data_IF_423115047985
#
_entry.id   IF_423115047985
#
_cell.length_a   1.000
_cell.length_b   1.000
_cell.length_c   1.000
_cell.angle_alpha   90.00
_cell.angle_beta   90.00
_cell.angle_gamma   90.00
#
_symmetry.space_group_name_H-M   'P 1'
#
loop_
_entity.id
_entity.type
_entity.pdbx_description
1 polymer ?
#
# COMPACT_ATOMS: atom_id res chain seq x y z
N UNK A 1 -22.88 39.17 12.49
CA UNK A 1 -23.03 38.77 11.72
C UNK A 1 -23.45 37.13 12.33
N UNK A 2 -24.92 36.72 11.56
CA UNK A 2 -25.61 35.87 11.99
C UNK A 2 -24.72 34.19 11.36
N UNK A 3 -24.51 33.22 11.94
CA UNK A 3 -23.94 32.16 11.56
C UNK A 3 -24.89 31.35 10.83
N UNK A 4 -23.94 31.39 9.14
CA UNK A 4 -24.92 30.18 8.47
C UNK A 4 -25.18 28.72 8.93
N UNK A 5 -26.23 28.28 9.43
CA UNK A 5 -25.96 26.84 9.72
C UNK A 5 -25.74 26.05 8.33
N UNK A 6 -24.46 25.70 9.43
CA UNK A 6 -23.68 24.72 7.83
C UNK A 6 -24.63 23.48 7.54
N UNK A 7 -24.45 23.57 6.42
CA UNK A 7 -25.16 22.70 5.22
C UNK A 7 -24.37 21.40 5.80
N UNK A 8 -24.80 20.30 6.35
CA UNK A 8 -24.52 18.84 6.50
C UNK A 8 -24.07 17.91 4.56
N UNK A 9 -22.65 18.22 5.01
CA UNK A 9 -22.26 17.71 3.95
C UNK A 9 -22.14 16.54 3.45
N UNK A 10 -22.57 16.06 2.46
CA UNK A 10 -23.23 14.35 1.88
C UNK A 10 -22.30 13.62 2.32
N UNK A 11 -22.48 13.14 3.38
CA UNK A 11 -21.82 11.45 3.88
C UNK A 11 -22.08 10.41 2.96
N UNK A 12 -20.93 10.06 2.52
CA UNK A 12 -20.43 8.96 1.38
C UNK A 12 -20.76 8.08 2.49
N UNK A 13 -21.75 7.10 1.95
CA UNK A 13 -22.05 6.26 2.27
C UNK A 13 -21.36 5.28 1.74
N UNK A 14 -20.61 4.53 3.03
CA UNK A 14 -19.31 3.21 2.64
C UNK A 14 -19.82 1.88 1.55
N UNK A 15 -20.98 2.33 2.51
CA UNK A 15 -21.75 0.37 1.83
C UNK A 15 -22.12 0.53 0.25
N UNK A 16 -22.18 2.11 -0.27
CA UNK A 16 -23.11 2.80 -1.48
C UNK A 16 -22.03 2.65 -2.12
N UNK A 17 -20.83 3.53 -1.57
CA UNK A 17 -19.55 3.35 -2.29
C UNK A 17 -18.55 2.15 -2.76
N UNK A 18 -18.52 1.18 -1.64
CA UNK A 18 -18.21 -0.28 -2.19
C UNK A 18 -19.11 -0.74 -3.17
N UNK A 19 -19.95 -0.78 -3.21
CA UNK A 19 -20.75 -1.30 -4.30
C UNK A 19 -20.88 -0.24 -5.80
N UNK A 20 -21.15 0.75 -5.78
CA UNK A 20 -20.50 1.71 -7.00
C UNK A 20 -19.17 0.86 -7.87
N UNK A 21 -17.81 0.68 -6.65
CA UNK A 21 -16.46 0.45 -7.29
C UNK A 21 -16.84 -1.23 -7.76
N UNK A 22 -17.68 -2.02 -7.24
CA UNK A 22 -17.76 -3.37 -7.76
C UNK A 22 -19.02 -3.41 -8.85
N UNK A 23 -19.66 -2.45 -9.20
CA UNK A 23 -20.63 -2.68 -9.77
C UNK A 23 -19.83 -2.05 -11.25
N UNK A 24 -19.14 -0.94 -10.91
CA UNK A 24 -18.37 -0.47 -11.94
C UNK A 24 -17.10 -1.35 -12.54
N UNK A 25 -16.48 -2.47 -11.87
CA UNK A 25 -15.91 -3.35 -12.36
C UNK A 25 -16.44 -3.90 -13.37
N UNK A 26 -17.68 -4.84 -12.83
CA UNK A 26 -18.45 -5.19 -13.38
C UNK A 26 -18.69 -4.85 -15.03
N UNK A 27 -19.37 -3.48 -14.97
CA UNK A 27 -19.90 -3.08 -15.69
C UNK A 27 -18.78 -2.72 -16.64
N UNK A 28 -17.53 -2.03 -16.72
CA UNK A 28 -16.39 -1.97 -17.05
C UNK A 28 -15.91 -3.28 -17.92
N UNK A 29 -15.60 -4.48 -17.22
CA UNK A 29 -15.33 -5.30 -17.59
C UNK A 29 -16.73 -5.87 -18.97
N UNK A 30 -17.49 -5.87 -19.10
CA UNK A 30 -18.77 -6.16 -19.76
C UNK A 30 -18.67 -4.90 -20.82
N UNK A 31 -18.21 -3.93 -21.09
CA UNK A 31 -18.04 -2.52 -21.81
C UNK A 31 -16.62 -3.16 -22.67
N UNK A 32 -15.89 -3.33 -21.82
CA UNK A 32 -14.62 -3.72 -22.56
C UNK A 32 -14.42 -5.29 -23.41
N UNK A 33 -15.53 -6.19 -22.83
CA UNK A 33 -15.88 -7.47 -24.05
C UNK A 33 -16.81 -6.90 -24.86
N UNK A 34 -17.35 -5.84 -24.78
CA UNK A 34 -18.16 -5.36 -26.33
C UNK A 34 -17.23 -4.37 -27.08
N UNK A 35 -16.76 -3.83 -26.17
CA UNK A 35 -15.61 -3.11 -27.22
C UNK A 35 -14.48 -4.10 -28.09
N UNK A 36 -14.01 -4.83 -27.41
CA UNK A 36 -13.43 -5.58 -27.85
C UNK A 36 -14.36 -7.01 -28.86
N UNK A 37 -15.51 -7.49 -28.95
CA UNK A 37 -16.63 -7.88 -29.68
C UNK A 37 -16.60 -6.96 -31.18
N UNK A 38 -16.97 -6.11 -30.62
CA UNK A 38 -17.59 -5.04 -31.85
C UNK A 38 -16.00 -4.01 -32.58
N UNK A 39 -14.96 -4.39 -32.02
CA UNK A 39 -14.23 -3.42 -32.91
C UNK A 39 -14.16 -2.20 -32.74
N UNK A 40 -14.96 -1.67 -31.42
CA UNK A 40 -15.49 -0.24 -31.53
C UNK A 40 -13.91 0.08 -30.86
N UNK A 41 -12.86 1.59 -30.98
CA UNK A 41 -11.94 1.49 -30.61
C UNK A 41 -11.98 2.66 -29.85
N UNK A 42 -13.16 3.36 -30.64
CA UNK A 42 -13.45 5.10 -29.46
C UNK A 42 -14.07 4.05 -28.40
N UNK A 43 -14.33 2.85 -28.10
CA UNK A 43 -14.91 2.67 -26.22
C UNK A 43 -13.50 2.20 -26.00
N UNK A 44 -12.32 1.57 -26.92
CA UNK A 44 -11.25 1.10 -25.88
C UNK A 44 -10.69 2.80 -25.34
N UNK A 45 -10.49 3.25 -26.42
CA UNK A 45 -9.65 4.68 -25.94
C UNK A 45 -10.22 5.68 -25.11
N UNK A 46 -11.87 5.60 -25.03
CA UNK A 46 -12.16 6.19 -23.92
C UNK A 46 -12.16 5.53 -22.23
N UNK A 47 -12.21 4.14 -22.34
CA UNK A 47 -11.89 3.03 -21.24
C UNK A 47 -10.43 3.30 -20.66
N UNK A 48 -9.65 3.43 -21.76
CA UNK A 48 -8.12 4.08 -21.60
C UNK A 48 -8.05 5.64 -20.98
N UNK A 49 -8.74 6.32 -21.40
CA UNK A 49 -8.44 8.04 -21.33
C UNK A 49 -8.82 8.22 -19.93
N UNK A 50 -10.39 7.35 -19.60
CA UNK A 50 -10.77 7.20 -17.86
C UNK A 50 -9.66 6.96 -16.67
N UNK A 51 -9.19 5.87 -17.48
CA UNK A 51 -8.75 4.88 -16.42
C UNK A 51 -7.02 5.50 -16.47
N UNK A 52 -6.33 5.88 -17.04
CA UNK A 52 -5.16 6.43 -17.08
C UNK A 52 -5.37 8.06 -16.29
N UNK A 53 -6.10 8.55 -16.78
CA UNK A 53 -6.20 10.34 -16.10
C UNK A 53 -6.47 9.63 -14.54
N UNK A 54 -7.75 9.15 -13.90
CA UNK A 54 -7.27 8.84 -12.48
C UNK A 54 -6.24 8.19 -11.64
N UNK A 55 -5.51 7.39 -12.66
CA UNK A 55 -4.68 6.83 -12.23
C UNK A 55 -3.44 8.34 -12.18
N UNK A 56 -3.42 9.13 -13.19
CA UNK A 56 -2.18 10.48 -12.82
C UNK A 56 -2.91 11.28 -11.86
N UNK A 57 -4.16 11.41 -11.67
CA UNK A 57 -4.69 11.72 -10.99
C UNK A 57 -4.06 11.34 -9.35
N UNK A 58 -4.39 9.58 -9.19
CA UNK A 58 -3.82 9.89 -7.97
C UNK A 58 -2.27 9.73 -7.56
N UNK A 59 -1.96 9.65 -8.63
CA UNK A 59 -0.06 9.51 -8.43
C UNK A 59 0.38 11.00 -8.51
N UNK A 60 -0.32 12.10 -8.73
CA UNK A 60 -0.10 13.02 -8.54
C UNK A 60 -0.46 13.55 -6.92
N UNK A 61 -1.00 12.98 -5.99
CA UNK A 61 -1.18 13.28 -4.59
C UNK A 61 0.16 12.61 -3.62
N UNK A 62 0.71 11.40 -4.54
CA UNK A 62 1.71 10.63 -4.04
C UNK A 62 3.01 11.09 -3.01
N UNK A 63 4.11 12.20 -4.05
CA UNK A 63 5.23 12.37 -3.84
C UNK A 63 5.13 13.68 -2.44
N UNK A 64 4.02 14.66 -2.70
CA UNK A 64 4.02 15.43 -1.60
C UNK A 64 3.13 14.81 0.04
N UNK A 65 2.06 14.12 -0.33
CA UNK A 65 1.98 13.10 0.36
C UNK A 65 2.79 12.16 1.80
N UNK A 66 3.93 11.94 1.33
CA UNK A 66 4.64 11.18 1.70
C UNK A 66 5.53 12.25 2.28
N UNK A 67 6.26 12.94 1.78
CA UNK A 67 7.19 14.09 2.41
C UNK A 67 6.71 14.17 3.77
N UNK A 68 5.38 14.91 3.72
CA UNK A 68 4.91 15.75 5.29
C UNK A 68 4.02 14.59 5.66
N UNK A 69 3.86 13.88 5.53
CA UNK A 69 3.60 12.47 6.30
C UNK A 69 4.82 12.21 7.31
N UNK A 70 5.89 11.91 6.75
CA UNK A 70 6.98 11.05 7.47
C UNK A 70 8.23 12.45 8.33
N UNK A 71 7.67 13.73 7.97
CA UNK A 71 8.19 15.10 8.79
C UNK A 71 7.54 14.99 10.13
N UNK A 72 6.16 14.95 9.61
CA UNK A 72 4.86 15.13 10.88
C UNK A 72 5.09 13.98 11.64
N UNK A 73 5.03 12.66 10.97
CA UNK A 73 5.97 11.64 12.02
C UNK A 73 6.67 11.34 12.76
N UNK A 74 7.78 12.09 12.33
CA UNK A 74 8.98 11.81 13.28
C UNK A 74 8.77 13.27 14.13
N UNK A 75 8.52 14.09 13.88
CA UNK A 75 7.97 15.73 15.08
C UNK A 75 7.07 14.71 16.07
N UNK A 76 6.52 13.88 15.78
CA UNK A 76 5.24 13.42 17.13
C UNK A 76 6.19 12.95 18.40
N UNK A 77 7.13 12.01 17.56
CA UNK A 77 8.13 11.53 18.54
C UNK A 77 8.64 12.27 19.99
N UNK A 78 8.48 13.53 19.32
CA UNK A 78 8.76 14.40 20.57
C UNK A 78 8.42 14.11 22.45
N UNK A 79 6.91 13.37 22.30
CA UNK A 79 5.75 13.25 23.35
C UNK A 79 6.63 11.98 24.05
N UNK A 80 7.26 10.96 23.29
CA UNK A 80 7.74 9.62 23.91
C UNK A 80 9.08 8.76 24.63
N UNK A 81 9.18 10.49 25.59
CA UNK A 81 10.50 9.57 27.04
C UNK A 81 11.60 10.42 26.28
N UNK A 82 11.84 10.97 25.47
CA UNK A 82 13.35 11.62 24.56
C UNK A 82 14.07 10.87 23.64
N UNK A 83 15.33 11.19 23.41
CA UNK A 83 15.38 10.11 21.94
C UNK A 83 15.72 9.19 21.37
N UNK A 84 16.59 8.93 23.31
CA UNK A 84 16.65 6.98 23.16
C UNK A 84 15.54 6.19 23.24
N UNK A 85 14.57 6.45 23.81
CA UNK A 85 13.26 5.87 23.90
C UNK A 85 12.55 6.17 22.64
N UNK A 86 12.25 6.98 21.92
CA UNK A 86 12.06 6.88 20.71
C UNK A 86 12.77 6.17 19.55
N UNK A 87 13.91 6.18 19.67
CA UNK A 87 14.99 5.22 18.92
C UNK A 87 14.72 3.83 18.65
N UNK A 88 14.83 3.68 20.43
CA UNK A 88 14.15 1.89 20.60
C UNK A 88 13.29 1.30 20.18
N UNK A 89 11.88 2.35 20.05
CA UNK A 89 10.85 2.06 19.62
C UNK A 89 10.79 2.14 17.82
N UNK A 90 11.21 2.55 17.47
CA UNK A 90 11.41 3.20 16.11
C UNK A 90 12.13 1.72 15.55
N UNK A 91 13.22 1.36 16.12
CA UNK A 91 13.59 0.37 16.17
C UNK A 91 13.32 -1.05 16.38
N UNK A 92 12.54 -1.22 17.19
CA UNK A 92 11.60 -2.66 17.50
C UNK A 92 10.40 -2.67 16.66
N UNK A 93 9.99 -1.13 16.18
CA UNK A 93 8.43 -1.47 15.13
C UNK A 93 9.15 -1.95 13.72
N UNK A 94 10.65 -1.21 13.20
CA UNK A 94 11.34 -1.95 12.03
C UNK A 94 11.38 -2.69 11.75
N UNK A 95 11.93 -3.45 12.97
CA UNK A 95 11.93 -5.17 13.25
C UNK A 95 10.91 -5.80 12.94
N UNK A 96 9.50 -5.53 13.04
CA UNK A 96 9.01 -6.04 13.28
C UNK A 96 7.97 -6.19 11.87
N UNK A 97 8.31 -4.98 11.72
CA UNK A 97 7.84 -4.44 9.80
C UNK A 97 8.72 -5.66 8.87
N UNK A 98 9.82 -5.95 9.38
CA UNK A 98 10.95 -6.93 8.50
C UNK A 98 10.20 -8.09 8.70
N UNK A 99 9.83 -8.30 9.50
CA UNK A 99 9.38 -9.87 10.43
C UNK A 99 8.09 -10.46 9.76
N UNK A 100 7.03 -9.51 9.47
CA UNK A 100 5.93 -9.53 9.33
C UNK A 100 6.00 -9.84 7.82
N UNK A 101 6.90 -8.84 7.21
CA UNK A 101 7.17 -8.92 5.79
C UNK A 101 7.64 -10.11 5.22
N UNK A 102 8.58 -10.54 5.81
CA UNK A 102 9.36 -11.83 5.50
C UNK A 102 8.48 -13.04 5.63
N UNK A 103 7.33 -13.42 6.38
CA UNK A 103 6.35 -14.22 6.52
C UNK A 103 5.22 -13.81 5.33
N UNK A 104 4.82 -12.74 5.48
CA UNK A 104 3.89 -12.58 4.28
C UNK A 104 4.70 -12.76 2.68
N UNK A 105 6.12 -12.76 1.77
CA UNK A 105 6.22 -12.88 0.96
C UNK A 105 6.55 -14.10 1.12
N UNK A 106 7.11 -15.29 2.06
CA UNK A 106 6.74 -16.56 1.96
C UNK A 106 5.17 -17.21 1.92
N UNK A 107 4.81 -16.53 2.29
CA UNK A 107 3.25 -16.82 2.34
C UNK A 107 2.87 -16.65 0.97
N UNK A 108 3.22 -15.71 0.00
CA UNK A 108 3.16 -15.05 -1.13
C UNK A 108 3.44 -15.99 -2.45
N UNK A 109 5.33 -16.26 -1.95
CA UNK A 109 5.39 -17.19 -2.75
C UNK A 109 4.68 -18.94 -2.71
N UNK A 110 4.53 -19.20 -1.27
CA UNK A 110 3.80 -20.20 -1.30
C UNK A 110 2.69 -21.17 -1.96
N UNK A 111 1.87 -19.60 -2.19
CA UNK A 111 0.53 -19.38 -2.37
C UNK A 111 0.93 -19.57 -4.55
N UNK A 112 1.95 -18.83 -4.63
CA UNK A 112 2.39 -18.70 -6.01
C UNK A 112 2.57 -19.61 -6.78
N UNK A 113 3.13 -20.49 -5.86
CA UNK A 113 4.02 -22.04 -6.18
C UNK A 113 2.43 -22.92 -6.80
N UNK A 114 1.77 -23.27 -5.30
CA UNK A 114 0.79 -23.69 -5.50
C UNK A 114 -0.17 -23.52 -6.45
N UNK A 115 -0.67 -22.03 -6.73
CA UNK A 115 -1.64 -21.55 -7.99
C UNK A 115 -1.41 -21.77 -9.37
N UNK A 116 -0.02 -21.20 -9.56
CA UNK A 116 0.85 -20.94 -10.79
C UNK A 116 0.24 -19.74 -11.63
N UNK A 117 0.30 -18.76 -11.21
CA UNK A 117 -0.51 -17.85 -11.75
C UNK A 117 0.12 -16.89 -12.99
N UNK A 118 -0.70 -17.11 -14.52
CA UNK A 118 -0.05 -16.69 -15.48
C UNK A 118 0.34 -18.34 -16.66
N UNK A 119 0.18 -19.33 -15.56
CA UNK A 119 0.98 -20.65 -16.38
C UNK A 119 -0.70 -20.77 -17.46
N UNK A 120 -0.20 -21.21 -18.83
CA UNK A 120 -1.50 -21.41 -19.54
C UNK A 120 -1.40 -20.89 -20.73
N UNK A 121 -0.87 -19.54 -20.36
CA UNK A 121 -0.37 -18.71 -21.66
C UNK A 121 1.03 -18.42 -22.18
N UNK A 122 1.58 -18.63 -23.33
CA UNK A 122 3.29 -18.53 -23.41
C UNK A 122 3.39 -17.33 -24.46
N UNK A 123 3.58 -15.78 -24.53
CA UNK A 123 3.39 -15.03 -24.91
C UNK A 123 5.23 -15.39 -25.29
N UNK A 124 5.19 -15.77 -26.43
CA UNK A 124 6.56 -16.03 -27.21
C UNK A 124 7.48 -14.47 -26.75
N UNK A 125 8.48 -14.48 -26.32
CA UNK A 125 9.69 -13.23 -26.38
C UNK A 125 9.79 -13.25 -27.41
N UNK A 126 9.89 -11.94 -28.14
CA UNK A 126 10.93 -12.18 -29.43
C UNK A 126 12.39 -12.64 -29.34
N UNK A 127 13.14 -13.45 -30.25
CA UNK A 127 13.60 -13.97 -29.95
C UNK A 127 15.33 -13.50 -29.91
N UNK A 128 15.31 -12.12 -30.64
CA UNK A 128 16.23 -11.07 -30.73
C UNK A 128 16.82 -10.43 -29.60
N UNK A 129 15.11 -10.33 -28.80
CA UNK A 129 15.78 -9.83 -27.41
C UNK A 129 15.75 -10.77 -26.60
N UNK A 130 16.23 -12.28 -26.43
CA UNK A 130 16.07 -13.33 -25.30
C UNK A 130 17.81 -13.52 -25.58
N UNK A 131 18.75 -13.44 -26.51
CA UNK A 131 20.16 -13.22 -26.71
C UNK A 131 21.13 -12.09 -25.89
N UNK A 132 19.89 -10.34 -25.90
CA UNK A 132 20.70 -9.65 -25.00
C UNK A 132 20.14 -9.81 -23.49
N UNK A 133 19.16 -11.08 -23.30
CA UNK A 133 18.97 -10.85 -21.63
C UNK A 133 20.33 -11.80 -20.87
N UNK A 134 21.04 -12.32 -21.55
CA UNK A 134 22.36 -13.17 -21.06
C UNK A 134 23.88 -12.16 -20.92
N UNK A 135 23.47 -11.25 -21.11
CA UNK A 135 24.36 -9.96 -21.25
C UNK A 135 24.21 -8.68 -20.64
N UNK A 136 22.81 -8.79 -20.26
CA UNK A 136 22.55 -7.02 -19.14
C UNK A 136 22.78 -7.36 -18.35
N UNK A 137 23.64 -6.41 -17.29
CA UNK A 137 24.00 -6.44 -15.71
C UNK A 137 23.03 -6.39 -14.73
N UNK A 138 23.23 -7.39 -14.50
CA UNK A 138 22.59 -7.72 -12.88
C UNK A 138 22.35 -6.24 -12.06
N UNK A 139 21.02 -5.45 -11.74
CA UNK A 139 21.30 -4.19 -10.88
C UNK A 139 21.67 -5.30 -9.63
N UNK A 140 23.33 -4.13 -9.34
CA UNK A 140 23.58 -4.40 -8.09
C UNK A 140 23.28 -3.52 -7.05
N UNK A 141 23.23 -4.75 -5.98
CA UNK A 141 22.69 -4.08 -4.69
C UNK A 141 23.19 -2.75 -4.51
N UNK A 142 24.84 -2.34 -4.59
CA UNK A 142 25.28 -1.27 -4.93
C UNK A 142 24.27 -0.24 -5.49
N UNK A 143 24.01 -0.43 -6.85
CA UNK A 143 23.41 0.37 -7.99
C UNK A 143 22.02 1.07 -7.43
N UNK A 144 21.29 0.16 -6.13
CA UNK A 144 20.27 0.21 -5.23
C UNK A 144 20.36 1.15 -4.12
N UNK A 145 21.78 1.08 -3.51
CA UNK A 145 22.56 1.99 -2.50
C UNK A 145 22.65 3.38 -3.09
N UNK A 146 23.40 3.26 -4.20
CA UNK A 146 23.48 4.59 -5.03
C UNK A 146 22.42 5.46 -5.73
N UNK A 147 21.29 4.76 -6.25
CA UNK A 147 20.33 5.57 -6.33
C UNK A 147 19.20 6.13 -5.35
N UNK A 148 19.64 5.74 -3.99
CA UNK A 148 18.74 6.02 -2.84
C UNK A 148 18.79 7.56 -2.50
N UNK A 149 20.23 8.00 -2.78
CA UNK A 149 20.49 9.80 -2.18
C UNK A 149 20.42 10.42 -3.77
N UNK A 150 19.35 10.98 -3.40
CA UNK A 150 19.52 11.76 -4.91
C UNK A 150 20.39 12.63 -5.27
N UNK A 151 21.23 12.71 -6.36
CA UNK A 151 21.55 14.32 -6.71
C UNK A 151 21.39 15.59 -6.52
N UNK A 152 20.17 15.91 -6.49
CA UNK A 152 19.72 16.96 -5.62
C UNK A 152 18.22 17.26 -4.91
N UNK A 153 17.80 17.60 -4.38
CA UNK A 153 16.48 17.73 -3.32
C UNK A 153 15.43 17.90 -4.12
N UNK A 154 15.44 18.80 -5.06
CA UNK A 154 14.30 18.36 -6.97
C UNK A 154 14.18 17.87 -7.32
N UNK A 155 15.28 17.24 -8.18
CA UNK A 155 15.12 16.40 -8.59
C UNK A 155 14.37 14.93 -8.09
N UNK A 156 14.57 14.63 -7.40
CA UNK A 156 13.81 13.80 -6.31
C UNK A 156 12.66 14.00 -6.54
N UNK A 157 11.76 15.20 -6.19
CA UNK A 157 10.73 15.31 -6.47
C UNK A 157 10.12 15.49 -7.99
N UNK A 158 10.72 16.30 -9.18
CA UNK A 158 10.66 16.21 -10.49
C UNK A 158 10.44 14.99 -11.08
N UNK A 159 11.47 14.11 -10.95
CA UNK A 159 11.70 12.83 -11.69
C UNK A 159 10.61 11.92 -11.33
N UNK A 160 10.32 12.45 -10.48
CA UNK A 160 9.57 10.86 -10.01
C UNK A 160 9.68 10.01 -8.79
N UNK A 161 11.19 10.51 -8.62
CA UNK A 161 12.21 9.59 -7.85
C UNK A 161 11.49 9.25 -6.27
N UNK A 162 10.34 8.67 -6.37
CA UNK A 162 9.78 8.54 -4.68
C UNK A 162 10.87 8.14 -3.76
N UNK A 163 11.69 6.97 -4.18
CA UNK A 163 12.75 6.66 -3.05
C UNK A 163 13.46 8.08 -2.36
N UNK A 164 13.78 8.31 -3.02
CA UNK A 164 15.10 10.14 -2.72
C UNK A 164 13.84 10.68 -2.08
N UNK A 165 12.44 11.01 -2.52
CA UNK A 165 11.70 11.68 -1.70
C UNK A 165 11.79 11.31 -0.43
N UNK A 166 11.64 10.22 -0.08
CA UNK A 166 11.62 9.33 1.23
C UNK A 166 12.80 9.75 2.17
N UNK A 167 13.77 9.62 1.65
CA UNK A 167 15.15 9.17 2.05
C UNK A 167 15.31 11.13 2.59
N UNK A 168 15.26 12.02 1.58
CA UNK A 168 14.67 12.99 1.78
C UNK A 168 14.37 13.59 3.44
N UNK A 169 12.50 13.20 2.88
CA UNK A 169 11.42 13.14 4.03
C UNK A 169 12.60 12.94 5.60
N UNK A 170 13.28 11.48 5.41
CA UNK A 170 13.82 11.23 6.85
C UNK A 170 14.47 12.18 7.19
N UNK A 171 15.64 12.06 6.53
CA UNK A 171 16.86 13.15 6.70
C UNK A 171 16.12 14.62 7.47
N UNK A 172 15.40 15.42 6.64
CA UNK A 172 14.57 16.63 7.06
C UNK A 172 13.69 16.54 8.05
N UNK A 173 13.09 15.39 8.55
CA UNK A 173 12.37 15.53 9.23
C UNK A 173 12.90 14.91 10.94
N UNK A 174 14.33 14.33 10.63
CA UNK A 174 15.06 13.84 11.49
C UNK A 174 15.73 15.27 12.18
N UNK A 175 16.58 15.59 11.10
CA UNK A 175 17.26 17.18 11.62
C UNK A 175 15.98 18.22 12.35
N UNK A 176 14.89 18.42 11.89
CA UNK A 176 13.55 19.11 12.66
C UNK A 176 13.30 18.56 13.72
N UNK A 177 13.09 16.96 14.14
CA UNK A 177 13.27 16.76 15.17
C UNK A 177 14.30 17.02 15.82
N UNK A 178 15.39 16.92 16.04
CA UNK A 178 16.90 17.37 16.69
C UNK A 178 16.80 18.98 16.93
N UNK A 179 16.37 19.88 15.94
CA UNK A 179 16.42 21.01 15.98
C UNK A 179 15.24 21.68 17.28
N UNK A 180 14.13 20.49 17.99
CA UNK A 180 13.43 21.30 18.97
C UNK A 180 12.32 22.25 18.44
N UNK A 181 12.29 23.47 19.08
CA UNK A 181 11.41 24.39 19.07
C UNK A 181 11.14 25.44 17.53
N UNK A 182 13.03 25.39 17.54
CA UNK A 182 13.46 26.39 15.84
C UNK A 182 13.16 25.68 14.65
N UNK A 183 12.18 24.70 14.92
CA UNK A 183 11.63 24.02 13.47
C UNK A 183 10.06 24.18 13.85
N UNK A 184 9.78 23.95 14.83
CA UNK A 184 7.99 24.63 14.70
C UNK A 184 7.43 24.82 13.62
N UNK A 185 7.70 26.11 13.12
CA UNK A 185 7.03 26.58 12.46
C UNK A 185 7.13 26.06 10.58
N UNK A 186 8.37 25.02 10.18
CA UNK A 186 8.15 24.36 9.31
C UNK A 186 7.58 22.94 9.38
N UNK A 187 7.25 22.66 10.72
CA UNK A 187 6.72 21.48 11.15
C UNK A 187 4.66 21.88 10.74
N UNK A 188 4.60 22.69 11.31
CA UNK A 188 3.33 23.28 11.08
C UNK A 188 2.80 23.41 9.78
N UNK A 189 3.73 24.21 9.37
CA UNK A 189 3.55 24.41 7.46
C UNK A 189 2.92 22.70 7.03
N UNK A 190 4.51 21.65 7.16
CA UNK A 190 3.98 20.25 6.97
C UNK A 190 2.97 19.68 7.08
N UNK A 191 2.29 19.77 8.56
CA UNK A 191 0.90 19.06 9.03
C UNK A 191 -0.34 19.84 8.20
N UNK A 192 0.20 21.18 7.99
CA UNK A 192 -1.54 21.55 7.53
C UNK A 192 -1.28 21.61 5.73
N UNK A 193 -0.16 21.23 5.00
CA UNK A 193 -0.17 20.73 3.76
C UNK A 193 -0.59 19.10 3.85
N UNK A 194 0.07 18.43 4.91
CA UNK A 194 -0.51 16.88 4.99
C UNK A 194 -2.13 16.93 5.10
N UNK A 195 -2.67 17.92 5.92
CA UNK A 195 -4.28 17.95 5.83
C UNK A 195 -5.17 18.61 4.39
N UNK A 196 -4.28 19.15 3.61
CA UNK A 196 -4.47 19.88 2.07
C UNK A 196 -4.84 18.46 1.33
N UNK A 197 -3.69 18.14 1.02
CA UNK A 197 -3.48 16.87 0.65
C UNK A 197 -4.48 15.52 0.61
N UNK A 198 -4.31 15.13 2.15
CA UNK A 198 -5.11 14.42 2.37
C UNK A 198 -6.73 14.81 1.96
N UNK A 199 -7.34 16.04 2.00
CA UNK A 199 -8.69 16.63 1.83
C UNK A 199 -8.41 16.20 -0.63
N UNK A 200 -7.49 16.71 -0.94
CA UNK A 200 -7.60 16.47 -2.20
C UNK A 200 -7.56 15.03 -2.68
N UNK A 201 -6.52 13.97 -2.23
CA UNK A 201 -6.86 12.46 -2.61
C UNK A 201 -8.35 12.39 -1.95
N UNK A 202 -8.68 12.72 -1.04
CA UNK A 202 -10.38 12.75 -0.25
C UNK A 202 -11.30 12.62 -1.43
N UNK A 203 -11.32 13.72 -2.78
CA UNK A 203 -11.86 14.14 -3.64
C UNK A 203 -11.79 13.38 -4.93
N UNK A 204 -10.31 12.75 -5.57
CA UNK A 204 -10.11 12.08 -6.07
C UNK A 204 -10.25 10.60 -5.89
N UNK A 205 -10.38 9.88 -4.81
CA UNK A 205 -10.99 8.74 -4.23
C UNK A 205 -12.59 8.56 -4.46
N UNK A 206 -13.79 9.79 -4.51
CA UNK A 206 -14.55 9.88 -4.96
C UNK A 206 -14.74 9.49 -6.48
N UNK A 207 -13.98 9.72 -7.43
CA UNK A 207 -13.56 9.15 -8.98
C UNK A 207 -13.41 7.63 -9.04
N UNK A 208 -13.15 6.76 -7.69
CA UNK A 208 -12.63 5.74 -7.95
C UNK A 208 -13.61 4.96 -8.78
N UNK A 209 -15.04 4.54 -8.90
CA UNK A 209 -15.99 4.08 -9.44
C UNK A 209 -15.74 4.31 -10.99
N UNK A 210 -15.67 5.44 -11.55
CA UNK A 210 -15.38 5.62 -12.74
C UNK A 210 -14.12 5.34 -13.48
N UNK A 211 -12.83 5.43 -12.53
CA UNK A 211 -11.57 5.22 -12.49
C UNK A 211 -11.17 3.26 -13.16
N UNK A 212 -12.00 2.79 -11.80
CA UNK A 212 -11.91 1.27 -11.76
C UNK A 212 -12.55 0.82 -13.36
N UNK A 213 -14.21 1.71 -13.75
CA UNK A 213 -14.49 1.25 -14.86
C UNK A 213 -13.64 1.15 -15.98
N UNK A 214 -12.61 2.35 -16.48
CA UNK A 214 -12.05 2.59 -17.28
C UNK A 214 -10.93 1.78 -17.35
N UNK A 215 -10.11 1.23 -16.07
CA UNK A 215 -9.14 0.35 -15.91
C UNK A 215 -9.16 -1.05 -16.58
N UNK A 216 -10.87 -1.52 -16.06
CA UNK A 216 -10.65 -3.02 -16.32
C UNK A 216 -11.50 -3.16 -17.49
N UNK A 217 -12.27 -2.24 -18.03
CA UNK A 217 -12.93 -2.07 -19.28
C UNK A 217 -11.83 -2.08 -20.72
N UNK A 218 -10.72 -1.29 -20.62
CA UNK A 218 -9.52 -0.85 -21.49
C UNK A 218 -8.90 -2.55 -21.34
N UNK A 219 -8.54 -2.71 -20.03
CA UNK A 219 -7.79 -4.36 -19.81
C UNK A 219 -8.72 -5.36 -20.90
N UNK A 220 -10.10 -5.68 -20.12
CA UNK A 220 -10.43 -6.74 -21.01
C UNK A 220 -10.70 -6.32 -22.90
N UNK A 221 -10.96 -5.28 -22.68
CA UNK A 221 -10.78 -4.98 -24.46
C UNK A 221 -9.68 -5.56 -25.24
N UNK A 222 -8.52 -4.83 -24.86
CA UNK A 222 -7.01 -5.13 -25.13
C UNK A 222 -6.69 -6.39 -24.88
N UNK A 223 -7.11 -7.10 -23.90
CA UNK A 223 -6.70 -8.91 -23.46
C UNK A 223 -7.49 -9.63 -23.73
N UNK A 224 -8.81 -9.60 -23.43
CA UNK A 224 -9.68 -10.35 -24.10
C UNK A 224 -9.93 -11.62 -23.27
N UNK A 225 -10.45 -12.60 -23.56
CA UNK A 225 -11.00 -13.87 -23.10
C UNK A 225 -9.70 -14.80 -22.46
N UNK A 226 -8.99 -14.62 -23.90
CA UNK A 226 -7.86 -15.70 -23.24
C UNK A 226 -6.75 -15.17 -22.02
N UNK A 227 -6.97 -13.79 -21.70
CA UNK A 227 -6.17 -13.44 -19.99
C UNK A 227 -7.18 -13.84 -19.16
N UNK A 228 -8.80 -14.67 -18.93
CA UNK A 228 -9.30 -14.50 -17.98
C UNK A 228 -8.72 -15.42 -16.81
N UNK A 229 -8.54 -16.72 -17.65
CA UNK A 229 -7.97 -17.93 -16.44
C UNK A 229 -6.95 -17.38 -15.60
N UNK A 230 -6.28 -16.90 -16.67
CA UNK A 230 -4.32 -16.27 -15.71
C UNK A 230 -4.48 -15.30 -14.81
N UNK A 231 -5.74 -14.53 -15.67
CA UNK A 231 -5.80 -13.13 -14.43
C UNK A 231 -6.81 -13.47 -13.06
N UNK A 232 -7.87 -15.02 -13.30
CA UNK A 232 -8.28 -15.37 -12.29
C UNK A 232 -7.56 -15.88 -11.40
N UNK A 233 -6.44 -16.68 -11.52
CA UNK A 233 -5.37 -17.38 -10.74
C UNK A 233 -4.75 -15.95 -9.77
N UNK A 234 -4.05 -15.05 -10.60
CA UNK A 234 -3.38 -14.12 -9.83
C UNK A 234 -4.59 -13.21 -8.78
N UNK A 235 -5.72 -12.87 -9.11
CA UNK A 235 -6.85 -12.53 -8.18
C UNK A 235 -6.48 -13.20 -6.63
N UNK A 236 -7.05 -14.70 -7.15
CA UNK A 236 -7.40 -15.67 -6.30
C UNK A 236 -6.33 -15.59 -5.77
N UNK A 237 -4.68 -15.85 -6.02
CA UNK A 237 -3.68 -16.20 -5.06
C UNK A 237 -3.32 -15.21 -4.19
N UNK A 238 -3.30 -13.78 -4.96
CA UNK A 238 -3.44 -12.77 -4.17
C UNK A 238 -4.16 -12.46 -3.20
N UNK A 239 -5.74 -13.05 -2.84
CA UNK A 239 -6.87 -12.62 -2.23
C UNK A 239 -6.12 -13.85 -1.03
N UNK A 240 -6.39 -15.09 -1.74
CA UNK A 240 -5.83 -16.40 -0.45
C UNK A 240 -4.65 -15.97 0.34
N UNK A 241 -3.71 -15.09 -0.12
CA UNK A 241 -2.42 -15.18 0.41
C UNK A 241 -2.69 -13.99 1.48
N UNK A 242 -2.91 -12.90 1.28
CA UNK A 242 -3.75 -11.81 2.09
C UNK A 242 -4.40 -12.35 2.69
N UNK A 243 -5.57 -12.94 2.79
CA UNK A 243 -6.23 -13.98 3.82
C UNK A 243 -5.76 -14.70 5.09
N UNK A 244 -4.79 -15.49 4.42
CA UNK A 244 -4.17 -16.21 5.36
C UNK A 244 -3.12 -15.29 6.28
N UNK A 245 -2.75 -13.89 5.60
CA UNK A 245 -1.73 -12.91 6.83
C UNK A 245 -3.22 -12.32 7.80
N UNK A 246 -3.97 -11.84 6.84
CA UNK A 246 -4.96 -10.94 7.74
C UNK A 246 -5.57 -11.91 8.58
N UNK A 247 -6.14 -13.24 8.44
CA UNK A 247 -7.06 -13.72 9.25
C UNK A 247 -6.01 -15.16 9.89
N UNK A 248 -4.61 -15.27 9.29
CA UNK A 248 -4.17 -17.08 10.46
C UNK A 248 -3.17 -15.60 11.25
N UNK A 249 -2.22 -15.44 10.40
CA UNK A 249 -1.18 -14.39 10.87
C UNK A 249 -1.30 -13.72 11.89
N UNK A 250 -1.89 -12.38 11.65
CA UNK A 250 -1.93 -11.72 12.99
C UNK A 250 -2.42 -12.20 13.66
N UNK A 251 -3.68 -13.00 13.61
CA UNK A 251 -4.45 -13.29 15.11
C UNK A 251 -3.62 -14.24 15.52
N UNK A 252 -2.69 -14.63 15.27
CA UNK A 252 -1.64 -15.72 15.71
C UNK A 252 -1.04 -14.79 16.49
N UNK A 253 -0.43 -14.06 16.17
CA UNK A 253 1.08 -12.55 16.57
C UNK A 253 0.04 -11.81 17.69
N UNK A 254 -1.13 -11.42 17.41
CA UNK A 254 -1.78 -11.12 18.47
C UNK A 254 -1.98 -11.84 19.92
N UNK A 255 -2.50 -13.53 19.71
CA UNK A 255 -2.96 -14.18 20.37
C UNK A 255 -1.47 -14.76 20.99
N UNK A 256 -0.25 -15.02 20.31
CA UNK A 256 0.72 -15.40 20.83
C UNK A 256 2.04 -14.31 21.76
N UNK A 257 2.25 -13.00 20.97
CA UNK A 257 3.43 -12.69 21.28
C UNK A 257 2.18 -11.05 21.85
N UNK A 258 1.35 -10.40 21.67
CA UNK A 258 0.86 -9.61 22.30
C UNK A 258 0.15 -10.04 23.44
N UNK A 259 -0.37 -11.06 23.29
CA UNK A 259 -1.62 -11.38 24.28
C UNK A 259 -2.73 -10.62 24.62
N UNK A 260 -3.03 -10.01 23.16
CA UNK A 260 -4.41 -9.77 22.87
C UNK A 260 -5.36 -10.42 22.02
N UNK A 261 -6.38 -10.25 22.32
CA UNK A 261 -7.61 -11.34 21.65
C UNK A 261 -7.64 -11.08 20.37
N UNK A 262 -7.56 -11.95 19.21
CA UNK A 262 -8.00 -11.41 18.09
C UNK A 262 -9.63 -11.19 17.71
N UNK A 263 -10.47 -11.88 18.59
CA UNK A 263 -11.71 -11.63 18.19
C UNK A 263 -12.05 -9.73 18.58
N UNK A 264 -11.42 -9.78 20.27
CA UNK A 264 -11.15 -8.34 19.80
C UNK A 264 -10.58 -7.33 19.21
N UNK A 265 -9.36 -7.29 18.72
CA UNK A 265 -8.52 -6.90 17.24
C UNK A 265 -9.65 -6.55 16.86
N UNK A 266 -10.48 -7.74 16.10
CA UNK A 266 -11.38 -7.39 14.80
C UNK A 266 -12.56 -6.93 15.27
N UNK A 267 -13.42 -6.92 16.18
CA UNK A 267 -14.69 -6.07 16.78
C UNK A 267 -13.77 -4.79 17.06
N UNK A 268 -12.62 -4.45 17.09
CA UNK A 268 -12.27 -2.69 17.20
C UNK A 268 -12.11 -2.31 16.18
N UNK A 269 -11.18 -3.50 14.87
CA UNK A 269 -10.74 -2.88 13.63
C UNK A 269 -11.39 -3.04 12.39
N UNK A 270 -12.57 -3.70 12.52
CA UNK A 270 -13.56 -3.98 11.63
C UNK A 270 -13.66 -2.73 10.64
N UNK A 271 -14.13 -2.09 11.36
CA UNK A 271 -14.90 -1.08 10.17
C UNK A 271 -13.88 -0.15 9.83
N UNK A 272 -12.57 0.06 10.37
CA UNK A 272 -11.13 0.61 9.38
C UNK A 272 -10.61 0.01 8.51
N UNK A 273 -10.92 -1.53 8.20
CA UNK A 273 -10.56 -2.84 7.71
C UNK A 273 -11.08 -2.81 6.69
N UNK A 274 -12.91 -2.53 6.89
CA UNK A 274 -13.89 -2.23 5.51
C UNK A 274 -13.45 -1.01 4.67
N UNK A 275 -13.04 0.09 5.71
CA UNK A 275 -12.87 1.15 4.90
C UNK A 275 -11.77 1.35 4.09
N UNK A 276 -10.65 0.52 4.92
CA UNK A 276 -8.88 -0.33 3.44
C UNK A 276 -9.47 -1.22 2.35
N UNK A 277 -10.31 -2.23 2.73
CA UNK A 277 -11.14 -2.64 1.72
C UNK A 277 -11.33 -2.15 0.74
N UNK A 278 -12.24 -1.11 0.82
CA UNK A 278 -12.96 -0.41 -0.16
C UNK A 278 -12.63 1.18 -0.85
N UNK A 279 -11.44 2.07 -0.01
CA UNK A 279 -11.24 2.97 -0.50
C UNK A 279 -9.87 2.38 -0.75
N UNK A 280 -8.96 1.45 -0.67
CA UNK A 280 -7.90 0.83 -1.47
C UNK A 280 -6.60 2.20 -1.16
N UNK A 281 -7.19 2.51 0.25
CA UNK A 281 -5.88 3.75 0.53
C UNK A 281 -5.36 3.62 2.18
N UNK A 282 -4.35 2.97 2.53
CA UNK A 282 -4.16 3.33 3.34
C UNK A 282 -3.89 4.65 4.13
N UNK A 283 -3.49 5.27 3.26
CA UNK A 283 -3.42 6.52 4.03
C UNK A 283 -4.41 7.12 4.19
N UNK A 284 -5.54 6.90 3.18
CA UNK A 284 -6.84 7.59 3.59
C UNK A 284 -7.28 6.94 4.83
N UNK A 285 -6.97 5.64 5.09
CA UNK A 285 -7.40 5.39 6.32
C UNK A 285 -7.10 5.50 7.76
N UNK A 286 -5.92 6.11 7.24
CA UNK A 286 -5.01 6.65 8.64
C UNK A 286 -5.32 7.02 9.92
N UNK A 287 -6.29 8.64 9.88
CA UNK A 287 -6.95 8.39 11.22
C UNK A 287 -7.68 7.45 11.71
N UNK A 288 -8.54 7.05 11.20
CA UNK A 288 -8.96 5.51 11.41
C UNK A 288 -8.33 4.30 11.87
N UNK A 289 -7.49 4.43 11.77
CA UNK A 289 -6.15 3.12 11.80
C UNK A 289 -5.69 3.62 13.05
N UNK A 290 -4.98 5.13 13.26
CA UNK A 290 -4.41 5.31 14.17
C UNK A 290 -5.56 5.39 15.26
N UNK A 291 -6.50 6.31 15.37
CA UNK A 291 -7.63 6.00 16.15
C UNK A 291 -7.79 3.94 16.83
N UNK A 292 -7.84 3.45 16.09
CA UNK A 292 -8.22 1.95 16.19
C UNK A 292 -6.92 1.05 17.39
N UNK A 293 -5.67 1.81 16.58
CA UNK A 293 -4.65 1.31 17.77
C UNK A 293 -4.69 2.24 18.87
N UNK A 294 -5.22 3.12 19.21
CA UNK A 294 -5.01 4.19 20.48
C UNK A 294 -6.38 3.34 21.29
N UNK A 295 -7.58 2.58 20.32
CA UNK A 295 -8.54 1.96 20.83
C UNK A 295 -8.65 0.75 21.73
N UNK A 296 -7.08 -0.11 21.00
CA UNK A 296 -6.49 -1.28 21.51
C UNK A 296 -5.60 -1.33 22.54
N UNK A 297 -5.43 0.25 23.15
CA UNK A 297 -4.63 0.26 24.38
C UNK A 297 -3.18 0.78 24.03
N UNK A 298 -2.66 1.20 22.90
CA UNK A 298 -1.77 1.95 21.93
C UNK A 298 -1.52 3.15 22.63
N UNK A 299 -0.50 3.93 23.19
CA UNK A 299 -0.87 5.20 23.96
C UNK A 299 -0.44 5.91 22.25
N UNK A 300 -1.28 7.23 22.65
CA UNK A 300 -1.51 8.32 21.50
C UNK A 300 -0.08 8.95 21.01
N UNK A 301 0.75 8.64 21.54
CA UNK A 301 1.65 9.32 21.46
C UNK A 301 2.87 8.26 20.21
N UNK A 302 3.08 7.55 21.06
CA UNK A 302 3.44 6.11 20.05
C UNK A 302 2.64 5.58 18.37
N UNK A 303 1.34 5.66 19.16
CA UNK A 303 0.44 5.51 17.79
C UNK A 303 0.75 6.49 16.55
N UNK A 304 0.91 8.04 17.33
CA UNK A 304 0.80 9.26 16.18
C UNK A 304 2.41 8.78 15.59
N UNK A 305 3.24 8.04 16.07
CA UNK A 305 4.40 8.27 15.20
C UNK A 305 4.17 6.78 14.39
N UNK A 306 4.71 5.43 14.90
CA UNK A 306 4.63 4.25 14.33
C UNK A 306 3.16 4.18 13.12
N UNK A 307 1.74 4.22 13.43
CA UNK A 307 1.08 4.29 12.31
C UNK A 307 1.16 5.26 11.30
N UNK A 308 1.20 6.64 11.07
CA UNK A 308 1.90 7.19 9.80
C UNK A 308 3.31 6.12 9.49
N UNK A 309 4.44 6.28 9.93
CA UNK A 309 5.68 4.89 9.43
C UNK A 309 5.16 4.04 9.04
N UNK A 310 3.91 3.40 9.31
CA UNK A 310 3.52 2.02 9.06
C UNK A 310 2.60 2.36 7.84
N UNK A 311 2.08 3.35 7.43
CA UNK A 311 1.66 3.73 6.05
C UNK A 311 2.14 3.67 5.21
N UNK A 312 3.53 4.16 5.27
CA UNK A 312 4.34 4.20 4.08
C UNK A 312 5.30 3.18 4.17
N UNK A 313 5.63 2.34 5.28
CA UNK A 313 6.77 1.56 5.25
C UNK A 313 6.10 -0.37 5.57
N UNK A 314 5.18 -0.10 6.31
CA UNK A 314 4.24 -1.54 6.20
C UNK A 314 3.37 -1.95 5.39
N UNK A 315 3.62 -2.06 4.15
CA UNK A 315 2.79 -3.08 3.43
C UNK A 315 2.99 -4.49 2.55
N UNK A 316 2.40 -5.24 3.74
CA UNK A 316 2.40 -6.77 3.78
C UNK A 316 1.73 -7.22 2.07
N UNK A 317 0.55 -6.38 2.22
CA UNK A 317 0.12 -7.07 0.84
C UNK A 317 0.46 -6.82 -0.27
N UNK A 318 0.71 -5.12 -0.80
CA UNK A 318 1.85 -4.29 -1.64
C UNK A 318 2.71 -4.47 -1.97
N UNK A 319 3.58 -4.47 -0.93
CA UNK A 319 5.28 -4.70 -0.92
C UNK A 319 6.25 -5.82 -0.42
N UNK A 320 4.83 -7.23 -0.30
CA UNK A 320 5.56 -8.50 0.07
C UNK A 320 5.02 -9.49 -0.64
N UNK A 321 3.22 -9.35 -0.69
CA UNK A 321 2.96 -10.40 -1.09
C UNK A 321 2.82 -10.62 -2.42
N UNK A 322 2.36 -9.37 -3.03
CA UNK A 322 2.05 -8.94 -4.34
C UNK A 322 3.08 -8.67 -5.29
N UNK A 323 3.92 -8.44 -4.89
CA UNK A 323 5.07 -8.31 -5.89
C UNK A 323 5.63 -10.25 -6.06
N UNK A 324 5.73 -10.54 -5.16
CA UNK A 324 6.32 -11.98 -4.89
C UNK A 324 5.52 -12.85 -5.59
N UNK A 325 3.75 -12.96 -5.86
CA UNK A 325 3.02 -13.28 -6.90
C UNK A 325 3.22 -12.73 -8.09
N UNK A 326 3.18 -11.29 -7.98
CA UNK A 326 3.25 -10.50 -9.73
C UNK A 326 4.46 -11.05 -10.11
N UNK A 327 5.48 -11.50 -9.75
CA UNK A 327 7.14 -11.60 -10.07
C UNK A 327 6.68 -13.31 -10.89
N UNK A 328 6.08 -14.00 -10.55
CA UNK A 328 5.35 -15.57 -10.42
C UNK A 328 5.04 -15.33 -12.01
N UNK A 329 3.58 -14.65 -11.85
CA UNK A 329 2.94 -14.55 -12.68
C UNK A 329 3.52 -14.18 -14.24
N UNK A 330 4.02 -13.32 -14.10
CA UNK A 330 5.22 -12.45 -15.11
C UNK A 330 6.24 -13.50 -15.79
N UNK A 331 6.71 -14.68 -14.35
CA UNK A 331 7.59 -15.33 -15.05
C UNK A 331 6.82 -16.62 -16.18
N UNK A 332 5.56 -16.71 -15.46
CA UNK A 332 4.67 -17.91 -16.05
C UNK A 332 4.58 -17.62 -17.55
N UNK A 333 3.73 -16.18 -17.66
CA UNK A 333 2.95 -15.59 -19.23
C UNK A 333 4.33 -15.87 -19.78
N UNK A 334 5.52 -15.58 -19.39
CA UNK A 334 6.65 -15.33 -20.62
C UNK A 334 7.52 -16.52 -20.52
N UNK A 335 6.79 -17.72 -20.12
CA UNK A 335 7.99 -18.67 -19.67
C UNK A 335 9.40 -18.89 -19.22
N UNK A 336 9.45 -17.66 -18.27
CA UNK A 336 10.34 -17.69 -17.74
C UNK A 336 10.84 -18.41 -16.56
N UNK A 337 12.07 -19.20 -16.71
CA UNK A 337 12.39 -19.92 -15.07
C UNK A 337 12.65 -19.43 -13.80
N UNK A 338 12.30 -19.19 -12.54
CA UNK A 338 12.75 -18.45 -11.64
C UNK A 338 13.45 -20.15 -10.57
N UNK A 339 14.65 -19.79 -10.64
CA UNK A 339 15.37 -20.26 -9.70
C UNK A 339 15.92 -20.10 -8.24
N UNK A 340 16.33 -21.03 -7.76
CA UNK A 340 16.47 -20.48 -5.89
C UNK A 340 16.68 -19.55 -5.55
N UNK A 341 17.95 -18.55 -6.75
CA UNK A 341 18.63 -17.10 -6.52
C UNK A 341 17.52 -16.06 -6.62
N UNK A 342 16.91 -16.65 -7.80
CA UNK A 342 15.63 -15.60 -7.72
C UNK A 342 14.38 -15.13 -6.82
N UNK A 343 13.87 -16.92 -6.27
CA UNK A 343 13.54 -16.85 -4.84
C UNK A 343 14.13 -16.01 -3.52
N UNK A 344 15.20 -16.23 -4.05
CA UNK A 344 15.87 -15.61 -2.43
C UNK A 344 15.71 -13.92 -2.75
N UNK A 345 15.90 -13.24 -4.03
CA UNK A 345 15.86 -12.12 -4.78
C UNK A 345 14.78 -11.36 -4.17
N UNK A 346 13.55 -12.20 -4.51
CA UNK A 346 11.91 -11.87 -4.38
C UNK A 346 12.05 -11.34 -2.67
N UNK A 347 12.38 -12.24 -1.87
CA UNK A 347 12.46 -12.56 -0.33
C UNK A 347 13.09 -11.24 0.15
N UNK A 348 14.35 -10.91 -0.39
CA UNK A 348 15.28 -9.67 -0.28
C UNK A 348 14.41 -8.73 -0.55
N UNK A 349 14.41 -8.09 -1.52
CA UNK A 349 13.27 -7.46 -2.32
C UNK A 349 12.25 -6.66 -1.36
N UNK A 350 11.28 -7.49 -0.99
CA UNK A 350 10.08 -8.12 -0.13
C UNK A 350 10.67 -7.37 1.08
N UNK A 351 11.58 -8.11 1.72
CA UNK A 351 11.61 -7.34 2.93
C UNK A 351 12.52 -6.01 3.57
N UNK A 352 13.85 -6.34 2.64
CA UNK A 352 14.60 -4.44 2.53
C UNK A 352 13.79 -3.61 1.67
N UNK A 353 13.50 -4.16 0.67
CA UNK A 353 12.60 -3.35 -0.27
C UNK A 353 11.65 -2.39 0.87
N UNK A 354 10.69 -3.11 0.71
CA UNK A 354 9.85 -2.55 2.23
C UNK A 354 10.26 -1.15 3.14
N UNK A 355 11.15 -1.31 3.77
CA UNK A 355 12.00 -0.62 4.58
C UNK A 355 13.13 0.65 3.39
N UNK A 356 13.59 0.66 2.65
CA UNK A 356 14.25 1.23 1.68
C UNK A 356 13.18 2.12 1.09
N UNK A 357 12.53 1.42 0.83
CA UNK A 357 11.07 2.52 0.11
C UNK A 357 10.21 3.18 0.72
N UNK A 358 10.48 3.56 2.07
CA UNK A 358 9.65 4.02 3.81
C UNK A 358 8.68 5.36 2.97
N UNK A 359 7.84 5.24 2.24
CA UNK A 359 6.93 6.74 1.57
C UNK A 359 7.14 6.34 0.10
N UNK A 360 6.89 5.28 -0.55
CA UNK A 360 7.36 5.32 -1.77
C UNK A 360 6.41 3.57 -2.04
N UNK A 361 6.39 2.77 -1.16
CA UNK A 361 6.03 1.46 -1.22
C UNK A 361 4.71 1.35 -2.02
N UNK A 362 4.40 0.85 -2.80
CA UNK A 362 3.52 0.58 -3.69
C UNK A 362 3.17 -0.21 -4.44
N UNK A 363 2.61 -1.17 -4.83
CA UNK A 363 1.88 -2.49 -5.85
C UNK A 363 3.38 -2.39 -6.97
N UNK A 364 3.07 -1.54 -7.48
CA UNK A 364 3.70 -0.95 -8.53
C UNK A 364 5.22 -0.76 -8.61
N UNK A 365 5.37 0.03 -7.63
CA UNK A 365 6.95 0.33 -7.46
C UNK A 365 7.46 -1.32 -6.87
N UNK A 366 7.31 -1.89 -5.83
CA UNK A 366 7.89 -2.64 -5.28
C UNK A 366 8.08 -3.99 -6.47
N UNK A 367 6.98 -4.07 -7.12
CA UNK A 367 6.46 -5.44 -8.39
C UNK A 367 7.85 -4.81 -9.17
N UNK A 368 7.72 -3.35 -9.79
CA UNK A 368 8.70 -3.25 -10.85
C UNK A 368 10.06 -3.71 -10.18
N UNK A 369 10.58 -2.90 -8.79
CA UNK A 369 11.74 -3.13 -8.20
C UNK A 369 12.18 -4.50 -8.14
N UNK A 370 11.34 -5.61 -7.77
CA UNK A 370 11.26 -6.89 -7.62
C UNK A 370 11.79 -7.32 -9.32
N UNK A 371 10.89 -7.39 -10.14
CA UNK A 371 11.55 -7.88 -11.27
C UNK A 371 12.30 -7.69 -12.04
N UNK A 372 12.69 -5.92 -11.77
CA UNK A 372 14.36 -5.51 -11.81
C UNK A 372 15.26 -6.02 -11.25
N UNK A 373 15.05 -6.56 -10.12
CA UNK A 373 16.27 -7.14 -9.69
C UNK A 373 16.62 -8.76 -9.74
N UNK A 374 15.44 -8.97 -10.53
CA UNK A 374 15.14 -10.19 -10.86
C UNK A 374 15.87 -10.67 -12.29
N UNK A 375 16.00 -9.87 -12.69
CA UNK A 375 16.80 -9.20 -14.29
C UNK A 375 15.69 -9.49 -15.60
N UNK A 376 14.40 -9.51 -15.44
CA UNK A 376 13.57 -9.69 -16.35
C UNK A 376 13.35 -8.41 -17.07
N UNK A 377 13.53 -8.51 -18.65
CA UNK A 377 13.74 -8.11 -20.00
C UNK A 377 12.57 -6.43 -19.76
N UNK A 378 12.71 -5.72 -19.74
CA UNK A 378 11.51 -4.37 -19.85
C UNK A 378 10.79 -4.26 -20.28
N UNK A 379 10.67 -5.19 -21.74
CA UNK A 379 9.57 -5.35 -22.71
C UNK A 379 8.29 -6.59 -21.48
N UNK A 380 9.33 -7.65 -21.17
CA UNK A 380 8.21 -8.71 -20.67
C UNK A 380 8.06 -8.03 -19.63
N UNK A 381 8.34 -6.91 -18.49
CA UNK A 381 7.76 -6.35 -17.44
C UNK A 381 6.78 -5.27 -17.86
N UNK A 382 7.22 -4.39 -18.65
CA UNK A 382 6.26 -3.69 -19.14
C UNK A 382 5.20 -4.62 -19.79
N UNK A 383 4.91 -5.34 -20.21
CA UNK A 383 3.56 -6.41 -20.54
C UNK A 383 3.11 -6.78 -19.34
N UNK A 384 3.58 -7.69 -19.00
CA UNK A 384 3.61 -8.03 -17.60
C UNK A 384 2.86 -7.38 -16.90
N UNK A 385 3.46 -6.55 -16.38
CA UNK A 385 2.99 -5.44 -15.43
C UNK A 385 1.34 -4.44 -15.78
N UNK A 386 1.08 -4.55 -17.49
CA UNK A 386 0.34 -3.75 -17.89
C UNK A 386 -1.09 -4.91 -18.20
N UNK A 387 -0.77 -6.56 -18.22
CA UNK A 387 -1.53 -7.21 -17.74
C UNK A 387 -2.20 -7.80 -16.40
N UNK A 388 -1.05 -7.42 -15.65
CA UNK A 388 -1.95 -7.36 -14.04
C UNK A 388 -2.47 -6.48 -13.52
N UNK A 389 -1.83 -4.90 -14.16
CA UNK A 389 -2.56 -3.91 -14.05
C UNK A 389 -4.41 -3.42 -14.24
N UNK A 390 -4.53 -4.43 -15.32
CA UNK A 390 -6.14 -4.64 -15.59
C UNK A 390 -6.73 -4.92 -14.43
N UNK A 391 -6.47 -5.85 -13.63
CA UNK A 391 -7.71 -6.84 -12.46
C UNK A 391 -6.90 -6.21 -10.93
N UNK A 392 -5.97 -4.88 -10.84
CA UNK A 392 -4.94 -4.60 -9.93
C UNK A 392 -5.85 -3.94 -8.58
N UNK A 393 -7.13 -3.03 -9.64
CA UNK A 393 -8.41 -2.82 -8.91
C UNK A 393 -8.99 -3.61 -7.49
N UNK A 394 -9.30 -4.83 -8.71
CA UNK A 394 -9.83 -6.27 -7.12
C UNK A 394 -8.94 -6.26 -6.53
N UNK A 395 -7.56 -6.81 -6.77
CA UNK A 395 -6.39 -7.09 -5.89
C UNK A 395 -6.06 -6.51 -4.46
N UNK A 396 -6.71 -5.12 -5.27
CA UNK A 396 -5.67 -3.78 -4.11
C UNK A 396 -6.78 -3.90 -3.16
N UNK A 397 -7.76 -4.01 -3.57
CA UNK A 397 -8.71 -3.75 -1.77
C UNK A 397 -8.36 -4.80 -0.93
N UNK A 398 -8.19 -6.20 -1.27
CA UNK A 398 -7.33 -7.71 -0.28
C UNK A 398 -6.38 -7.08 -0.16
N UNK A 399 -5.12 -6.32 -0.64
CA UNK A 399 -4.14 -5.77 -0.24
C UNK A 399 -3.99 -4.85 0.87
N UNK A 400 -4.93 -3.85 0.72
CA UNK A 400 -5.22 -2.62 1.48
C UNK A 400 -5.70 -2.90 2.66
N UNK A 401 -6.58 -3.80 3.27
CA UNK A 401 -7.22 -3.92 3.72
C UNK A 401 -6.19 -4.96 5.34
N UNK A 402 -5.20 -5.88 4.29
CA UNK A 402 -3.74 -6.73 5.08
C UNK A 402 -2.81 -5.61 5.77
N UNK A 403 -2.40 -4.68 4.75
CA UNK A 403 -1.88 -3.48 4.78
C UNK A 403 -1.81 -3.19 6.47
N UNK A 404 -3.33 -2.26 5.98
CA UNK A 404 -4.07 -1.59 7.25
C UNK A 404 -4.17 -2.52 8.35
N UNK A 405 -4.79 -3.45 8.16
CA UNK A 405 -4.37 -4.80 9.64
C UNK A 405 -2.92 -4.90 10.13
N UNK A 406 -2.49 -4.82 8.81
CA UNK A 406 -0.68 -4.92 9.76
C UNK A 406 0.03 -3.97 10.61
N UNK A 407 -0.50 -2.66 10.12
CA UNK A 407 -0.28 -1.02 10.88
C UNK A 407 -0.79 -0.88 11.61
N UNK A 408 -1.88 -1.43 12.36
CA UNK A 408 -2.13 -1.50 13.45
C UNK A 408 -2.07 -2.73 14.62
N UNK A 409 -1.81 -3.92 14.25
CA UNK A 409 -1.44 -5.14 14.51
C UNK A 409 0.42 -5.17 15.12
N UNK A 410 0.96 -4.61 14.53
CA UNK A 410 2.77 -4.16 14.56
C UNK A 410 2.79 -3.00 16.10
N UNK A 411 2.24 -1.65 15.62
CA UNK A 411 2.31 -0.86 17.26
C UNK A 411 1.57 -1.74 18.34
N UNK A 412 0.86 -2.73 18.44
CA UNK A 412 0.10 -3.15 19.67
C UNK A 412 0.91 -4.00 19.97
N UNK A 413 1.38 -4.89 18.61
CA UNK A 413 2.82 -6.37 19.55
C UNK A 413 4.04 -5.49 20.01
N UNK A 414 4.47 -4.34 19.30
CA UNK A 414 5.51 -3.22 20.04
C UNK A 414 5.17 -2.20 21.48
N UNK A 415 3.90 -2.09 21.50
CA UNK A 415 3.42 -1.34 22.75
C UNK A 415 3.27 -2.50 23.99
N UNK A 416 2.97 -3.59 23.45
CA UNK A 416 3.47 -4.84 24.88
C UNK A 416 4.19 -5.22 24.83
N UNK A 417 4.96 -5.27 24.04
CA UNK A 417 6.47 -5.96 24.24
C UNK A 417 7.62 -4.92 25.24
N UNK A 418 7.13 -3.12 24.92
CA UNK A 418 7.44 -2.39 25.64
C UNK A 418 7.09 -2.04 26.87
N UNK A 419 5.81 -2.72 27.41
CA UNK A 419 5.13 -2.74 28.91
C UNK A 419 4.50 -1.42 28.55
N UNK A 420 3.94 -0.76 27.40
CA UNK A 420 3.27 0.68 27.05
C UNK A 420 1.88 0.34 26.86
N UNK A 421 0.94 -0.93 26.29
CA UNK A 421 -0.10 -1.31 26.69
C UNK A 421 -0.86 -1.34 27.15
N UNK A 422 -2.02 -0.16 27.24
CA UNK A 422 -2.91 -0.10 27.98
C UNK A 422 -4.27 -1.13 28.53
N UNK A 423 -3.92 -1.92 29.60
CA UNK A 423 -5.12 -3.19 29.39
C UNK A 423 -6.22 -2.61 29.46
N UNK A 424 -6.77 -1.74 30.49
CA UNK A 424 -7.97 -1.33 30.32
C UNK A 424 -8.79 -0.62 29.35
N UNK A 425 -8.03 0.28 28.74
CA UNK A 425 -8.77 1.27 27.17
C UNK A 425 -8.87 -0.51 26.63
N UNK A 426 -7.75 -1.33 25.89
CA UNK A 426 -8.15 -2.43 25.63
C UNK A 426 -9.37 -3.21 25.99
N UNK A 427 -9.31 -3.58 27.01
CA UNK A 427 -10.56 -4.37 27.16
C UNK A 427 -12.41 -3.35 27.75
N UNK A 428 -12.29 -2.35 27.51
CA UNK A 428 -13.55 -1.56 27.25
C UNK A 428 -13.70 -1.18 25.94
N UNK A 429 -15.37 -1.97 25.86
CA UNK A 429 -15.87 -1.38 24.65
C UNK A 429 -15.63 -0.03 23.79
N UNK A 430 -14.80 0.22 22.36
CA UNK A 430 -14.93 1.06 22.07
C UNK A 430 -15.86 1.28 20.59
N UNK A 431 -16.73 2.69 20.91
CA UNK A 431 -17.24 2.64 19.08
C UNK A 431 -16.28 2.68 17.85
N UNK A 432 -16.54 2.22 17.19
CA UNK A 432 -16.30 2.45 15.89
C UNK A 432 -15.56 3.80 15.46
N UNK A 433 -14.37 3.71 15.03
CA UNK A 433 -13.25 4.30 14.65
C UNK A 433 -14.61 5.20 13.15
N UNK A 434 -14.90 6.57 13.47
CA UNK A 434 -15.60 7.41 12.27
C UNK A 434 -14.93 8.64 11.76
N UNK A 435 -14.53 8.57 10.21
CA UNK A 435 -14.14 9.99 10.04
C UNK A 435 -14.45 10.94 10.74
N UNK A 436 -15.91 11.20 10.69
CA UNK A 436 -16.15 12.25 11.41
C UNK A 436 -16.14 12.82 12.78
N UNK A 437 -14.77 13.26 13.35
CA UNK A 437 -14.23 13.74 14.44
C UNK A 437 -15.09 14.88 15.21
N UNK A 438 -17.05 14.68 15.19
CA UNK A 438 -17.65 15.64 15.56
C UNK A 438 -17.91 15.43 17.73
N UNK A 439 -17.52 14.33 18.28
CA UNK A 439 -17.17 13.42 19.35
C UNK A 439 -16.14 14.06 19.86
N UNK A 440 -14.88 14.52 19.86
CA UNK A 440 -14.30 15.43 20.84
C UNK A 440 -14.49 16.98 20.92
N UNK A 441 -15.53 17.49 20.69
CA UNK A 441 -15.90 19.28 20.59
C UNK A 441 -16.78 19.52 21.33
N UNK A 442 -17.79 17.94 21.67
CA UNK A 442 -19.37 18.20 22.24
C UNK A 442 -18.61 17.06 23.61
N UNK A 443 -18.77 17.65 24.07
CA UNK A 443 -18.35 17.30 25.56
C UNK A 443 -19.53 17.19 26.56
N UNK A 444 -20.38 15.56 26.71
CA UNK A 444 -21.40 14.86 27.14
C UNK A 444 -20.43 13.65 27.64
#
# INVERSE_FOLDING_TARGET
>A
MPSHPGRSRPRLNPKLFAVAVVASLVVGALLGWIAKQTGADWLVTTLDTIGSTFTKLLTFTVLPLIFTAIVVGIDSLRGVGGGRAAARLGGKTALWFAITSLIAVLIGLAVGWLFQPGRGLVIEPDPDKLEAIGQKTQGSWLDLVNGLVPSNLISAFAEGETLQVVFVALIIGAASYSLGDKAAPFVTINKAAFEIIQRVLGWIIRLAPLGTLGLIGNAVASYGNEFFVPLLKLISSTYVACALVLFGIYPLLLALVARVSPARFFAKAWTVLQFAFVSRSSSASLPLTRQTAENLGVPSSYASFAVPLATTTKMDGCAAIYPAIGSMFIANLFGLQLGPVQYLTIVAVAVFGSIATAGVTGWFTMLTLTVGALGFPPEVVATGIAIAYAVDPIMDMMRTATNVGGQIVVPVVVARSEGLLDDEVLARPSAPPLLDRERALTGA
#
